data_IF_132593883574
#
_entry.id   IF_132593883574
#
_cell.length_a   1.000
_cell.length_b   1.000
_cell.length_c   1.000
_cell.angle_alpha   90.00
_cell.angle_beta   90.00
_cell.angle_gamma   90.00
#
_symmetry.space_group_name_H-M   'P 1'
#
loop_
_entity.id
_entity.type
_entity.pdbx_description
1 polymer ?
#
# COMPACT_ATOMS: atom_id res chain seq x y z
N UNK A 1 -19.63 -9.30 12.09
CA UNK A 1 -19.63 -9.12 11.45
C UNK A 1 -18.30 -9.85 10.35
N UNK A 2 -18.81 -9.75 8.74
CA UNK A 2 -17.91 -10.51 8.57
C UNK A 2 -16.15 -9.94 8.28
N UNK A 3 -15.19 -10.92 8.67
CA UNK A 3 -14.03 -10.51 8.85
C UNK A 3 -12.79 -9.98 7.50
N UNK A 4 -13.77 -10.28 6.32
CA UNK A 4 -13.24 -10.05 4.77
C UNK A 4 -13.73 -8.46 4.69
N UNK A 5 -15.30 -8.19 5.10
CA UNK A 5 -15.43 -7.13 4.69
C UNK A 5 -14.81 -5.80 5.74
N UNK A 6 -14.28 -6.08 7.16
CA UNK A 6 -13.61 -5.33 7.85
C UNK A 6 -12.29 -5.31 7.39
N UNK A 7 -11.33 -5.93 6.77
CA UNK A 7 -10.08 -5.94 6.05
C UNK A 7 -10.19 -5.05 5.28
N UNK A 8 -11.26 -5.03 4.35
CA UNK A 8 -11.50 -4.14 3.03
C UNK A 8 -11.70 -2.78 3.88
N UNK A 9 -12.60 -2.79 4.65
CA UNK A 9 -12.46 -1.06 5.34
C UNK A 9 -11.36 -0.49 5.95
N UNK A 10 -10.62 -1.26 6.30
CA UNK A 10 -9.48 -1.07 6.77
C UNK A 10 -8.62 -0.59 5.65
N UNK A 11 -8.37 -1.47 4.83
CA UNK A 11 -7.53 -0.94 3.39
C UNK A 11 -7.91 0.50 2.43
N UNK A 12 -9.24 0.31 2.84
CA UNK A 12 -9.46 1.81 1.90
C UNK A 12 -9.47 2.98 3.17
N UNK A 13 -9.43 2.89 4.19
CA UNK A 13 -9.02 3.84 5.18
C UNK A 13 -7.56 3.97 5.03
N UNK A 14 -6.82 3.20 4.96
CA UNK A 14 -5.18 3.44 4.85
C UNK A 14 -4.91 3.90 3.56
N UNK A 15 -5.68 3.77 2.10
CA UNK A 15 -5.42 4.30 1.15
C UNK A 15 -6.34 5.70 0.76
N UNK A 16 -7.13 6.23 1.93
CA UNK A 16 -7.79 7.56 2.12
C UNK A 16 -6.73 8.44 2.32
N UNK A 17 -5.57 8.70 1.85
CA UNK A 17 -4.69 9.66 1.80
C UNK A 17 -3.40 9.69 1.14
N UNK A 18 -3.59 10.86 0.21
CA UNK A 18 -2.65 11.25 -0.57
C UNK A 18 -1.07 10.93 -0.69
N UNK A 19 -0.35 10.93 0.64
CA UNK A 19 0.83 10.50 0.69
C UNK A 19 1.11 9.41 0.92
N UNK A 20 0.21 8.25 1.31
CA UNK A 20 -0.26 7.32 1.23
C UNK A 20 0.01 6.34 0.12
N UNK A 21 -1.12 7.00 -1.04
CA UNK A 21 -1.11 6.63 -2.14
C UNK A 21 0.31 6.60 -3.21
N UNK A 22 0.49 7.54 -3.10
CA UNK A 22 1.90 8.21 -3.66
C UNK A 22 3.64 7.39 -3.19
N UNK A 23 3.17 7.38 -1.69
CA UNK A 23 4.32 6.00 -1.22
C UNK A 23 3.75 4.60 -1.85
N UNK A 24 2.61 4.36 -2.29
CA UNK A 24 2.12 3.09 -2.65
C UNK A 24 2.77 2.65 -4.09
N UNK A 25 2.36 4.01 -4.96
CA UNK A 25 2.85 3.91 -6.18
C UNK A 25 4.02 3.61 -6.15
N UNK A 26 5.20 4.22 -5.60
CA UNK A 26 6.35 3.92 -5.77
C UNK A 26 7.07 2.80 -5.32
N UNK A 27 6.08 2.17 -4.10
CA UNK A 27 6.28 0.49 -4.12
C UNK A 27 6.14 -0.37 -4.47
N UNK A 28 5.16 0.13 -5.86
CA UNK A 28 4.34 -1.00 -6.71
C UNK A 28 5.43 -1.23 -7.87
N UNK A 29 6.38 -0.14 -7.86
CA UNK A 29 7.27 -0.20 -9.01
C UNK A 29 8.63 0.59 -8.75
N UNK A 30 9.81 -0.30 -7.48
CA UNK A 30 10.06 0.62 -6.96
C UNK A 30 11.22 1.05 -7.83
N UNK A 31 11.74 0.01 -8.94
CA UNK A 31 12.72 0.06 -9.91
C UNK A 31 12.75 1.76 -10.70
N UNK A 32 11.39 1.73 -10.77
CA UNK A 32 11.14 2.90 -11.70
C UNK A 32 11.48 4.40 -10.74
N UNK A 33 11.55 4.19 -9.59
CA UNK A 33 11.42 5.61 -9.10
C UNK A 33 12.51 5.62 -7.61
N UNK A 34 13.03 4.40 -7.72
CA UNK A 34 14.45 4.65 -6.67
C UNK A 34 16.28 4.13 -7.37
N UNK A 35 17.23 4.59 -6.95
CA UNK A 35 18.59 3.99 -7.25
C UNK A 35 18.51 2.81 -6.73
N UNK A 36 19.86 1.76 -7.08
CA UNK A 36 19.99 0.90 -6.31
C UNK A 36 20.24 0.89 -5.31
N UNK A 37 20.57 -0.32 -4.08
CA UNK A 37 20.80 0.06 -2.48
C UNK A 37 21.83 -1.06 -2.49
N UNK A 38 22.56 -0.08 -1.12
CA UNK A 38 23.74 -1.43 -1.09
C UNK A 38 23.17 -2.61 0.01
N UNK A 39 22.19 -2.24 0.81
CA UNK A 39 22.09 -3.32 1.83
C UNK A 39 20.53 -4.21 1.42
N UNK A 40 20.39 -4.14 0.48
CA UNK A 40 18.76 -4.55 0.15
C UNK A 40 18.50 -4.34 -1.44
N UNK A 41 17.87 -5.41 -1.96
CA UNK A 41 17.22 -5.39 -3.28
C UNK A 41 15.65 -5.00 -3.44
N UNK A 42 15.52 -4.14 -4.11
CA UNK A 42 14.36 -2.99 -4.33
C UNK A 42 13.02 -3.65 -4.47
N UNK A 43 13.55 -5.26 -4.93
CA UNK A 43 12.40 -5.61 -5.47
C UNK A 43 12.18 -6.63 -4.55
N UNK A 44 12.92 -7.73 -4.00
CA UNK A 44 13.17 -8.77 -3.13
C UNK A 44 12.87 -8.33 -2.03
N UNK A 45 13.99 -7.29 -1.34
CA UNK A 45 13.82 -7.02 0.32
C UNK A 45 12.98 -5.45 0.38
N UNK A 46 12.41 -4.68 -0.37
CA UNK A 46 11.82 -3.78 -0.57
C UNK A 46 12.81 -2.47 -0.56
N UNK A 47 11.85 -1.27 -0.24
CA UNK A 47 12.66 -0.01 -0.63
C UNK A 47 13.01 0.42 1.39
N UNK A 48 14.55 1.17 1.41
CA UNK A 48 14.74 1.17 2.62
C UNK A 48 13.57 2.66 3.35
N UNK A 49 13.68 2.89 3.97
CA UNK A 49 12.57 3.81 4.61
C UNK A 49 13.60 5.26 4.36
N UNK A 50 14.50 5.32 4.52
CA UNK A 50 15.29 6.32 4.29
C UNK A 50 15.09 7.18 2.88
N UNK A 51 15.34 6.50 1.66
CA UNK A 51 14.99 6.00 0.29
C UNK A 51 13.53 6.80 0.35
N UNK A 52 12.79 6.85 1.17
CA UNK A 52 11.15 7.11 0.52
C UNK A 52 10.99 8.52 1.29
N UNK A 53 11.51 8.65 2.50
CA UNK A 53 11.63 9.42 3.43
C UNK A 53 11.96 10.67 2.71
N UNK A 54 13.12 10.49 1.80
CA UNK A 54 14.15 11.26 1.17
C UNK A 54 13.34 12.13 -0.12
N UNK A 55 12.24 11.13 -0.84
CA UNK A 55 12.03 11.33 -2.18
C UNK A 55 10.98 12.17 -1.74
N UNK A 56 9.59 11.82 -0.73
CA UNK A 56 8.53 12.22 -0.65
C UNK A 56 8.60 13.68 -0.11
N UNK A 57 10.03 14.15 0.93
CA UNK A 57 10.13 15.94 1.66
C UNK A 57 9.70 15.80 2.77
N UNK A 58 9.32 14.45 3.79
CA UNK A 58 8.33 14.55 4.81
C UNK A 58 9.63 14.41 6.05
N UNK A 59 9.08 14.49 7.39
CA UNK A 59 9.81 14.04 8.35
C UNK A 59 10.34 12.57 8.24
N UNK A 60 11.09 12.38 8.86
CA UNK A 60 11.17 10.25 8.79
C UNK A 60 10.19 10.03 9.97
N UNK A 61 9.95 10.82 10.83
CA UNK A 61 8.60 10.04 11.95
C UNK A 61 7.29 9.90 11.15
N UNK A 62 6.99 10.94 10.38
CA UNK A 62 6.31 10.59 9.46
C UNK A 62 5.50 10.15 8.60
N UNK A 63 7.32 9.91 8.18
CA UNK A 63 6.57 8.61 6.92
C UNK A 63 7.11 7.39 7.33
N UNK A 64 7.28 7.35 8.46
CA UNK A 64 7.25 6.03 9.48
C UNK A 64 5.64 5.71 9.58
N UNK A 65 5.24 6.74 10.38
CA UNK A 65 3.57 6.65 10.33
C UNK A 65 2.73 6.60 9.60
N UNK A 66 3.42 6.60 8.28
CA UNK A 66 2.47 6.18 7.23
C UNK A 66 2.44 4.79 6.82
N UNK A 67 3.76 4.33 6.93
CA UNK A 67 4.24 3.20 6.52
C UNK A 67 4.10 2.29 7.52
N UNK A 68 3.57 2.55 8.77
CA UNK A 68 3.30 1.70 10.25
C UNK A 68 1.48 1.68 10.27
N UNK A 69 1.05 2.58 9.54
CA UNK A 69 -0.42 2.82 9.04
C UNK A 69 -0.68 1.52 7.78
N UNK A 70 -0.17 1.93 7.02
CA UNK A 70 -0.08 0.67 5.69
C UNK A 70 0.18 -0.69 6.34
N UNK A 71 1.22 -0.57 7.30
CA UNK A 71 1.29 -2.15 7.54
C UNK A 71 0.34 -2.44 8.22
N UNK A 72 -0.02 -2.11 9.30
CA UNK A 72 -1.57 -2.71 10.40
C UNK A 72 -3.12 -2.97 9.29
N UNK A 73 -2.96 -2.25 8.44
CA UNK A 73 -3.85 -3.22 6.94
C UNK A 73 -3.19 -4.03 5.99
N UNK A 74 -2.27 -4.45 6.34
CA UNK A 74 -1.64 -5.61 5.93
C UNK A 74 -1.31 -5.22 4.01
N UNK A 75 -0.73 -3.96 4.28
CA UNK A 75 -0.78 -3.63 2.28
C UNK A 75 0.66 -3.71 2.03
N UNK A 76 1.48 -3.35 3.14
CA UNK A 76 2.97 -3.57 2.96
C UNK A 76 3.59 -4.53 4.09
N UNK A 77 4.21 -4.98 3.79
CA UNK A 77 5.17 -5.30 4.85
C UNK A 77 7.01 -5.14 5.15
N UNK A 78 7.28 -5.07 6.37
CA UNK A 78 8.87 -4.77 6.62
C UNK A 78 9.72 -5.91 7.00
N UNK A 79 10.97 -5.27 6.60
CA UNK A 79 12.28 -6.17 6.69
C UNK A 79 13.45 -5.42 7.71
N UNK A 80 13.83 -6.19 8.32
CA UNK A 80 15.10 -5.62 8.94
C UNK A 80 16.01 -6.02 8.19
N UNK A 81 17.36 -5.46 7.45
CA UNK A 81 18.53 -5.81 7.08
C UNK A 81 19.24 -5.25 8.05
N UNK A 82 20.97 -5.43 8.59
CA UNK A 82 21.14 -4.96 9.89
C UNK A 82 20.81 -3.47 10.00
N UNK A 83 21.01 -2.31 10.53
CA UNK A 83 20.36 -1.32 11.07
C UNK A 83 19.32 -0.44 10.12
N UNK A 84 18.88 -0.81 9.08
CA UNK A 84 17.86 -0.74 7.81
C UNK A 84 16.86 -1.63 7.67
N UNK A 85 15.62 -0.41 7.69
CA UNK A 85 14.61 -1.12 7.44
C UNK A 85 13.80 -0.65 6.05
N UNK A 86 13.30 -1.78 5.50
CA UNK A 86 12.37 -2.35 4.06
C UNK A 86 11.50 -2.28 4.10
N UNK A 87 10.73 -1.57 3.38
CA UNK A 87 9.07 -1.94 2.60
C UNK A 87 8.95 -2.51 1.43
N UNK A 88 7.93 -3.19 1.09
CA UNK A 88 6.98 -3.63 0.34
C UNK A 88 5.80 -3.84 0.36
N UNK A 89 5.00 -3.55 -0.46
CA UNK A 89 4.04 -3.69 -1.42
C UNK A 89 3.49 -5.27 -1.28
N UNK A 90 2.70 -5.39 -0.62
CA UNK A 90 1.82 -6.88 -0.78
C UNK A 90 0.62 -6.65 -1.45
N UNK A 91 0.56 -7.05 -2.56
CA UNK A 91 -1.03 -6.84 -3.34
C UNK A 91 -2.20 -7.63 -3.13
N UNK A 92 -2.07 -9.00 -2.21
CA UNK A 92 -3.47 -9.37 -1.96
C UNK A 92 -4.22 -8.59 -1.15
N UNK A 93 -4.21 -7.83 -0.47
CA UNK A 93 -4.83 -7.01 0.44
C UNK A 93 -5.62 -5.75 -0.47
N UNK A 94 -4.90 -5.48 -1.77
CA UNK A 94 -5.57 -4.48 -2.84
C UNK A 94 -6.60 -5.29 -3.82
N UNK A 95 -5.73 -6.45 -4.06
CA UNK A 95 -6.69 -7.35 -4.87
C UNK A 95 -8.27 -7.78 -4.59
N UNK A 96 -8.13 -8.37 -2.80
CA UNK A 96 -8.90 -8.22 -2.47
C UNK A 96 -10.33 -7.15 -2.16
N UNK A 97 -9.62 -5.99 -1.86
CA UNK A 97 -10.57 -4.73 -1.66
C UNK A 97 -11.03 -4.16 -3.00
N UNK A 98 -10.12 -4.55 -4.16
CA UNK A 98 -10.66 -4.38 -5.73
C UNK A 98 -11.79 -5.40 -6.15
N UNK A 99 -12.03 -6.55 -5.56
CA UNK A 99 -12.96 -7.54 -5.80
C UNK A 99 -14.03 -6.95 -4.88
N UNK A 100 -14.16 -6.62 -3.84
CA UNK A 100 -15.46 -6.22 -3.13
C UNK A 100 -15.77 -4.67 -3.67
N UNK A 101 -15.00 -4.10 -4.05
CA UNK A 101 -15.69 -2.95 -4.99
C UNK A 101 -16.16 -3.09 -6.55
N UNK A 102 -15.21 -3.81 -7.09
CA UNK A 102 -15.91 -4.47 -8.24
C UNK A 102 -17.60 -5.40 -8.25
N UNK A 103 -17.58 -5.94 -6.73
CA UNK A 103 -19.11 -6.97 -6.90
C UNK A 103 -19.75 -5.78 -6.51
N UNK A 104 -19.80 -4.67 -5.73
CA UNK A 104 -20.52 -3.45 -5.74
C UNK A 104 -20.89 -2.98 -7.08
N UNK A 105 -20.18 -2.82 -7.67
CA UNK A 105 -20.59 -1.76 -9.15
C UNK A 105 -21.33 -2.42 -10.20
N UNK A 106 -20.67 -3.78 -9.98
CA UNK A 106 -21.43 -5.05 -10.87
C UNK A 106 -23.40 -5.37 -10.80
N UNK A 107 -23.29 -5.02 -9.16
CA UNK A 107 -24.62 -5.01 -8.74
C UNK A 107 -25.18 -3.98 -9.15
N UNK A 108 -24.66 -2.60 -8.82
CA UNK A 108 -25.58 -1.87 -9.06
C UNK A 108 -25.28 -1.29 -10.50
N UNK A 109 -24.69 -1.91 -11.75
CA UNK A 109 -24.85 -1.92 -13.07
C UNK A 109 -26.20 -3.05 -13.48
N UNK A 110 -26.30 -3.77 -12.78
CA UNK A 110 -27.53 -4.57 -13.07
C UNK A 110 -28.78 -3.97 -12.68
N UNK A 111 -28.83 -3.52 -11.82
CA UNK A 111 -29.67 -2.57 -11.20
C UNK A 111 -30.62 -1.55 -11.90
N UNK A 112 -29.24 -0.94 -12.36
CA UNK A 112 -29.51 0.35 -13.14
C UNK A 112 -30.73 0.21 -14.32
N UNK A 113 -29.78 -1.10 -14.88
CA UNK A 113 -30.31 -1.41 -16.53
C UNK A 113 -31.47 -1.91 -16.12
N UNK A 114 -31.99 -2.87 -15.00
CA UNK A 114 -33.48 -3.42 -15.01
C UNK A 114 -34.48 -1.97 -14.46
N UNK A 115 -33.93 -0.82 -13.86
CA UNK A 115 -34.91 0.45 -14.05
C UNK A 115 -35.23 1.31 -15.24
N UNK A 116 -34.24 0.63 -16.29
CA UNK A 116 -34.45 1.64 -17.65
C UNK A 116 -35.59 1.70 -19.04
#
# INVERSE_FOLDING_TARGET
MNKHVATTADVLRALGNEQRLIILEWLADPRAHFPEQQDGDLVKDGVCVGFITEKIGLSQPTVTGHLQYLSKAEIVTSKRIKNWVFYKLVPERLEEATSVLSELAKVASRQHKLSE
#
